data_IF_516658463614
#
_entry.id   IF_516658463614
#
_cell.length_a   1.000
_cell.length_b   1.000
_cell.length_c   1.000
_cell.angle_alpha   90.00
_cell.angle_beta   90.00
_cell.angle_gamma   90.00
#
_symmetry.space_group_name_H-M   'P 1'
#
loop_
_entity.id
_entity.type
_entity.pdbx_description
1 polymer ?
#
# COMPACT_ATOMS: atom_id res chain seq x y z
N UNK A 1 11.86 10.86 -7.67
CA UNK A 1 12.16 10.22 -6.55
C UNK A 1 10.85 9.67 -5.64
N UNK A 2 10.01 10.13 -6.75
CA UNK A 2 8.34 9.98 -6.17
C UNK A 2 6.97 8.84 -6.52
N UNK A 3 7.44 7.89 -7.18
CA UNK A 3 6.38 7.25 -7.80
C UNK A 3 6.01 6.07 -6.68
N UNK A 4 6.62 5.88 -5.40
CA UNK A 4 6.17 4.72 -4.71
C UNK A 4 5.67 5.27 -3.76
N UNK A 5 6.07 6.38 -3.02
CA UNK A 5 5.22 7.85 -2.29
C UNK A 5 4.20 7.73 -2.48
N UNK A 6 3.65 7.68 -4.11
CA UNK A 6 2.81 8.36 -4.82
C UNK A 6 1.76 7.27 -4.61
N UNK A 7 1.95 6.08 -5.43
CA UNK A 7 1.57 4.69 -5.14
C UNK A 7 0.64 4.59 -3.87
N UNK A 8 1.55 4.84 -3.01
CA UNK A 8 1.00 4.39 -1.37
C UNK A 8 -0.13 5.12 -1.29
N UNK A 9 -0.30 6.74 -1.40
CA UNK A 9 -1.09 7.77 -1.10
C UNK A 9 -2.66 7.46 -1.96
N UNK A 10 -1.84 6.81 -3.30
CA UNK A 10 -3.22 6.76 -4.33
C UNK A 10 -4.03 5.81 -4.06
N UNK A 11 -2.91 4.24 -3.68
CA UNK A 11 -3.78 3.41 -3.33
C UNK A 11 -4.45 3.38 -1.89
N UNK A 12 -3.96 4.21 -1.06
CA UNK A 12 -4.62 4.12 0.30
C UNK A 12 -5.63 5.05 -0.13
N UNK A 13 -5.87 6.56 -0.19
CA UNK A 13 -6.55 7.12 -0.81
C UNK A 13 -8.24 6.99 -1.66
N UNK A 14 -7.68 5.84 -2.41
CA UNK A 14 -8.54 5.16 -3.42
C UNK A 14 -9.16 4.01 -3.21
N UNK A 15 -8.64 3.41 -2.02
CA UNK A 15 -9.76 2.16 -1.30
C UNK A 15 -10.76 3.12 -0.51
N UNK A 16 -10.45 4.44 -0.16
CA UNK A 16 -11.17 4.96 0.89
C UNK A 16 -12.14 5.56 -0.53
N UNK A 17 -11.97 6.29 -0.91
CA UNK A 17 -13.35 6.79 -2.05
C UNK A 17 -13.82 5.82 -2.94
N UNK A 18 -13.35 4.67 -2.60
CA UNK A 18 -14.86 3.52 -3.50
C UNK A 18 -15.87 3.07 -2.73
N UNK A 19 -15.61 3.86 -1.42
CA UNK A 19 -17.32 3.63 -0.58
C UNK A 19 -17.95 5.17 -0.67
N UNK A 20 -17.63 6.00 -1.31
CA UNK A 20 -18.38 6.90 -1.71
C UNK A 20 -19.10 7.26 -2.92
N UNK A 21 -20.89 7.17 -2.67
CA UNK A 21 -21.02 7.21 -3.81
C UNK A 21 -21.39 8.44 -4.74
N UNK A 22 -20.77 8.07 -6.51
CA UNK A 22 -21.02 9.47 -7.21
C UNK A 22 -19.35 9.18 -7.65
N UNK A 23 -18.69 8.98 -6.68
CA UNK A 23 -17.40 9.24 -6.61
C UNK A 23 -15.89 7.79 -7.18
N UNK A 24 -16.75 6.94 -6.84
CA UNK A 24 -16.29 5.14 -6.63
C UNK A 24 -15.70 5.07 -7.61
N UNK A 25 -15.67 5.57 -8.92
CA UNK A 25 -15.12 5.47 -10.37
C UNK A 25 -13.34 5.98 -10.28
N UNK A 26 -13.29 7.35 -9.53
CA UNK A 26 -11.77 7.72 -9.56
C UNK A 26 -11.36 7.23 -8.37
N UNK A 27 -11.81 6.30 -7.12
CA UNK A 27 -10.85 5.17 -6.12
C UNK A 27 -10.91 4.48 -6.96
N UNK A 28 -11.53 3.63 -7.95
CA UNK A 28 -10.78 2.70 -8.55
C UNK A 28 -9.92 3.30 -9.87
N UNK A 29 -9.78 3.64 -10.41
CA UNK A 29 -8.78 4.25 -11.32
C UNK A 29 -7.78 4.70 -10.01
N UNK A 30 -7.75 5.73 -9.10
CA UNK A 30 -6.33 5.58 -8.24
C UNK A 30 -5.71 4.55 -8.08
N UNK A 31 -6.52 3.81 -8.13
CA UNK A 31 -6.08 2.03 -7.80
C UNK A 31 -5.55 1.27 -8.72
N UNK A 32 -5.57 1.62 -9.55
CA UNK A 32 -5.28 1.08 -11.37
C UNK A 32 -4.09 1.83 -11.48
N UNK A 33 -3.56 3.17 -11.47
CA UNK A 33 -2.54 4.03 -11.22
C UNK A 33 -1.72 3.38 -10.37
N UNK A 34 -1.86 3.45 -8.90
CA UNK A 34 -0.96 2.80 -7.81
C UNK A 34 -0.38 1.24 -8.27
N UNK A 35 -1.15 0.56 -9.36
CA UNK A 35 -1.15 -0.72 -9.76
C UNK A 35 0.11 -0.56 -10.90
N UNK A 36 -0.17 0.26 -11.64
CA UNK A 36 1.08 0.64 -12.65
C UNK A 36 2.00 1.40 -12.18
N UNK A 37 1.98 1.97 -11.61
CA UNK A 37 3.68 2.54 -10.49
C UNK A 37 4.21 1.35 -10.26
N UNK A 38 3.50 0.67 -9.50
CA UNK A 38 4.35 -0.92 -9.06
C UNK A 38 4.60 -1.49 -9.96
N UNK A 39 4.19 -1.47 -10.95
CA UNK A 39 4.52 -2.65 -12.44
C UNK A 39 5.87 -2.19 -12.75
N UNK A 40 5.88 -0.56 -12.99
CA UNK A 40 6.88 -0.20 -13.91
C UNK A 40 8.13 -0.19 -12.84
N UNK A 41 8.12 -0.30 -11.56
CA UNK A 41 9.04 0.00 -10.71
C UNK A 41 9.55 -1.77 -11.05
N UNK A 42 8.82 -2.64 -10.57
CA UNK A 42 8.92 -3.80 -10.45
C UNK A 42 9.20 -4.51 -12.01
N UNK A 43 9.15 -3.53 -13.17
CA UNK A 43 9.32 -4.39 -13.96
C UNK A 43 8.76 -5.36 -15.01
N UNK A 44 7.39 -5.43 -14.49
CA UNK A 44 6.98 -6.72 -14.33
C UNK A 44 5.42 -6.09 -15.61
N UNK A 45 5.28 -5.84 -16.76
CA UNK A 45 3.80 -5.36 -17.18
C UNK A 45 2.43 -6.67 -16.96
N UNK A 46 2.94 -7.84 -16.50
CA UNK A 46 1.52 -8.57 -16.67
C UNK A 46 0.94 -8.41 -15.24
N UNK A 47 1.13 -7.85 -14.46
CA UNK A 47 0.87 -7.11 -13.05
C UNK A 47 -0.16 -6.19 -13.51
N UNK A 48 0.31 -5.20 -14.10
CA UNK A 48 -0.75 -4.17 -14.30
C UNK A 48 -2.22 -4.64 -15.70
N UNK A 49 -1.05 -5.52 -16.36
CA UNK A 49 -2.89 -6.69 -17.66
C UNK A 49 -3.16 -6.76 -16.98
N UNK A 50 -3.52 -7.96 -15.68
CA UNK A 50 -3.95 -8.28 -14.88
C UNK A 50 -4.78 -7.77 -14.32
N UNK A 51 -4.35 -6.55 -13.19
CA UNK A 51 -5.44 -6.12 -12.60
C UNK A 51 -6.60 -4.88 -13.77
N UNK A 52 -5.49 -4.48 -15.03
CA UNK A 52 -6.62 -3.85 -15.94
C UNK A 52 -7.76 -4.88 -16.46
N UNK A 53 -7.62 -5.97 -16.61
CA UNK A 53 -8.39 -6.99 -17.02
C UNK A 53 -9.32 -7.07 -15.79
N UNK A 54 -9.23 -7.15 -14.53
CA UNK A 54 -9.94 -7.23 -13.32
C UNK A 54 -10.97 -6.26 -13.22
N UNK A 55 -10.43 -4.80 -13.68
CA UNK A 55 -10.95 -3.77 -13.53
C UNK A 55 -11.74 -3.75 -14.72
N UNK A 56 -11.88 -3.84 -15.75
CA UNK A 56 -12.84 -3.77 -16.80
C UNK A 56 -13.34 -4.71 -16.71
N UNK A 57 -13.98 -6.02 -16.04
CA UNK A 57 -13.90 -7.28 -16.21
C UNK A 57 -15.69 -6.34 -15.01
N UNK A 58 -14.86 -6.12 -14.20
CA UNK A 58 -15.86 -5.32 -12.63
C UNK A 58 -16.55 -4.43 -13.89
N UNK A 59 -16.07 -3.24 -14.47
CA UNK A 59 -16.94 -2.27 -15.01
C UNK A 59 -17.94 -2.67 -15.71
N UNK A 60 -17.64 -3.86 -16.85
CA UNK A 60 -18.63 -4.19 -17.58
C UNK A 60 -19.68 -4.74 -16.47
N UNK A 61 -19.40 -5.79 -15.98
CA UNK A 61 -20.39 -6.51 -14.43
C UNK A 61 -21.34 -5.07 -13.94
N UNK A 62 -20.82 -4.08 -13.70
CA UNK A 62 -21.65 -3.00 -12.94
C UNK A 62 -22.43 -2.15 -13.64
N UNK A 63 -21.71 -2.29 -15.19
CA UNK A 63 -23.02 -1.46 -15.78
C UNK A 63 -23.86 -2.31 -16.47
N UNK A 64 -23.51 -3.78 -16.84
CA UNK A 64 -24.72 -4.52 -16.80
C UNK A 64 -25.73 -4.57 -15.72
N UNK A 65 -25.83 -4.50 -14.27
CA UNK A 65 -26.25 -4.74 -13.51
C UNK A 65 -27.14 -3.40 -13.20
N UNK A 66 -26.13 -2.58 -13.46
CA UNK A 66 -26.71 -0.84 -13.66
C UNK A 66 -27.86 -0.89 -14.21
N UNK A 67 -28.20 -1.31 -15.87
CA UNK A 67 -29.03 -0.83 -16.33
C UNK A 67 -30.02 -1.67 -15.85
N UNK A 68 -29.92 -2.45 -15.24
CA UNK A 68 -31.16 -3.17 -14.57
C UNK A 68 -31.43 -3.13 -13.61
N UNK A 69 -30.62 -2.48 -12.60
CA UNK A 69 -31.11 -1.61 -11.20
C UNK A 69 -32.15 -0.23 -11.83
N UNK A 70 -31.23 0.60 -12.69
CA UNK A 70 -31.90 1.34 -13.58
C UNK A 70 -33.69 1.26 -14.18
N UNK A 71 -34.14 0.13 -15.08
CA UNK A 71 -34.82 -0.46 -15.21
C UNK A 71 -36.53 -0.26 -14.66
N UNK A 72 -35.66 -0.02 -13.58
CA UNK A 72 -37.16 -0.41 -12.12
C UNK A 72 -37.32 -2.09 -11.81
N UNK A 73 -36.78 -2.85 -12.39
CA UNK A 73 -36.97 -4.17 -12.17
C UNK A 73 -36.85 -4.62 -10.68
N UNK A 74 -35.70 -4.11 -10.14
CA UNK A 74 -35.50 -4.06 -8.40
C UNK A 74 -36.75 -3.91 -7.90
N UNK A 75 -37.06 -2.85 -8.40
CA UNK A 75 -38.22 -1.78 -7.73
C UNK A 75 -39.18 -2.55 -7.31
N UNK A 76 -39.76 -2.71 -8.90
CA UNK A 76 -41.26 -4.02 -9.38
C UNK A 76 -40.58 -4.75 -8.79
N UNK A 77 -39.78 -5.84 -8.06
CA UNK A 77 -39.90 -7.08 -7.91
C UNK A 77 -40.13 -6.31 -5.85
N UNK A 78 -39.64 -5.38 -5.51
CA UNK A 78 -39.73 -4.91 -3.65
C UNK A 78 -40.98 -4.76 -3.24
N UNK A 79 -41.58 -3.59 -4.87
CA UNK A 79 -43.05 -3.26 -4.39
C UNK A 79 -44.45 -4.33 -4.40
N UNK A 80 -44.08 -4.76 -5.64
CA UNK A 80 -44.85 -5.97 -6.01
C UNK A 80 -45.21 -7.89 -5.35
N UNK A 81 -43.62 -8.05 -4.69
CA UNK A 81 -43.11 -8.51 -4.31
C UNK A 81 -42.79 -10.16 -5.42
N UNK A 82 -42.09 -11.22 -5.51
CA UNK A 82 -41.59 -12.12 -6.41
C UNK A 82 -43.20 -13.15 -6.93
N UNK A 83 -44.30 -13.36 -6.44
CA UNK A 83 -45.54 -13.08 -7.03
C UNK A 83 -45.98 -12.69 -7.88
N UNK A 84 -45.93 -11.17 -7.74
CA UNK A 84 -46.38 -9.73 -8.57
C UNK A 84 -45.26 -9.57 -9.65
N UNK A 85 -44.43 -9.55 -10.09
CA UNK A 85 -43.51 -9.29 -10.56
C UNK A 85 -43.15 -10.52 -11.70
N UNK A 86 -43.95 -11.73 -11.40
CA UNK A 86 -44.68 -12.39 -12.57
C UNK A 86 -43.03 -13.91 -12.94
N UNK A 87 -43.09 -15.28 -13.31
CA UNK A 87 -42.48 -16.04 -12.91
C UNK A 87 -41.23 -16.01 -14.03
N UNK A 88 -41.55 -15.29 -15.01
CA UNK A 88 -40.68 -15.02 -16.00
C UNK A 88 -39.88 -13.75 -15.88
N UNK A 89 -40.02 -12.40 -15.09
CA UNK A 89 -39.49 -11.57 -14.29
C UNK A 89 -38.33 -11.64 -13.39
N UNK A 90 -38.94 -12.71 -12.44
CA UNK A 90 -38.48 -13.69 -11.10
C UNK A 90 -36.86 -14.41 -11.60
N UNK A 91 -37.38 -14.85 -13.25
CA UNK A 91 -36.33 -15.80 -13.51
C UNK A 91 -35.08 -14.93 -14.53
N UNK A 92 -35.93 -13.61 -14.57
CA UNK A 92 -34.60 -12.81 -15.74
C UNK A 92 -34.10 -11.85 -14.48
N UNK A 93 -34.57 -11.41 -13.39
CA UNK A 93 -34.17 -11.32 -12.45
C UNK A 93 -32.68 -12.29 -11.64
N UNK A 94 -32.94 -12.88 -11.28
CA UNK A 94 -32.44 -14.53 -10.81
C UNK A 94 -30.92 -14.77 -11.81
N UNK A 95 -31.30 -14.55 -13.50
CA UNK A 95 -30.53 -14.75 -14.34
C UNK A 95 -29.05 -13.87 -14.24
N UNK A 96 -29.60 -12.60 -14.64
CA UNK A 96 -28.49 -11.25 -14.17
C UNK A 96 -28.34 -11.20 -12.69
N UNK A 97 -28.50 -11.57 -11.75
CA UNK A 97 -27.90 -11.69 -10.71
C UNK A 97 -27.09 -12.64 -10.45
N UNK A 98 -27.01 -13.63 -10.46
CA UNK A 98 -25.89 -14.44 -11.50
C UNK A 98 -25.20 -14.62 -11.93
N UNK A 99 -25.36 -13.57 -13.39
CA UNK A 99 -24.13 -13.10 -14.39
C UNK A 99 -23.64 -11.99 -13.76
N UNK A 100 -23.86 -11.30 -13.28
CA UNK A 100 -22.84 -10.27 -12.20
C UNK A 100 -22.11 -11.13 -11.28
N UNK A 101 -22.65 -11.70 -10.76
CA UNK A 101 -21.99 -12.55 -9.41
C UNK A 101 -20.75 -13.47 -10.16
N UNK A 102 -21.26 -14.30 -11.67
CA UNK A 102 -20.17 -14.98 -12.07
C UNK A 102 -18.91 -14.06 -12.77
N UNK A 103 -19.45 -12.66 -13.19
CA UNK A 103 -18.50 -11.47 -13.67
C UNK A 103 -17.28 -10.89 -12.68
N UNK A 104 -18.24 -10.84 -11.70
CA UNK A 104 -17.63 -10.44 -10.19
C UNK A 104 -16.40 -11.19 -9.63
N UNK A 105 -16.60 -13.04 -9.98
CA UNK A 105 -15.63 -13.96 -9.45
C UNK A 105 -14.62 -14.21 -10.25
N UNK A 106 -14.82 -13.32 -11.91
CA UNK A 106 -13.90 -13.56 -12.59
C UNK A 106 -12.63 -12.55 -12.75
N UNK A 107 -13.69 -10.96 -12.29
CA UNK A 107 -12.87 -9.95 -11.73
C UNK A 107 -11.76 -10.45 -10.70
N UNK A 108 -12.37 -10.77 -9.52
CA UNK A 108 -11.74 -11.15 -8.44
C UNK A 108 -10.11 -12.41 -8.12
N UNK A 109 -10.94 -12.97 -9.27
CA UNK A 109 -9.74 -14.04 -10.10
C UNK A 109 -8.44 -12.87 -10.52
N UNK A 110 -9.00 -12.02 -11.44
CA UNK A 110 -7.54 -11.55 -12.30
C UNK A 110 -6.90 -10.41 -11.14
N UNK A 111 -8.03 -9.79 -9.72
CA UNK A 111 -6.79 -9.34 -9.23
C UNK A 111 -6.46 -9.56 -8.41
N UNK A 112 -7.04 -10.96 -7.58
CA UNK A 112 -5.66 -12.41 -6.81
C UNK A 112 -4.23 -12.54 -7.79
N UNK A 113 -5.03 -12.70 -8.95
CA UNK A 113 -3.45 -12.91 -10.08
C UNK A 113 -2.33 -12.22 -9.88
N UNK A 114 -2.97 -10.57 -10.07
CA UNK A 114 -2.03 -9.02 -10.21
C UNK A 114 -1.26 -9.27 -8.54
N UNK A 115 -2.27 -9.42 -7.18
CA UNK A 115 -1.67 -9.22 -6.16
C UNK A 115 -0.55 -10.23 -5.86
N UNK A 116 -1.04 -11.49 -5.59
CA UNK A 116 0.44 -12.53 -6.04
C UNK A 116 1.39 -12.44 -6.85
N UNK A 117 1.54 -11.58 -7.68
CA UNK A 117 2.81 -11.67 -8.81
C UNK A 117 3.09 -9.80 -7.78
N UNK A 118 2.44 -8.90 -7.08
CA UNK A 118 3.34 -8.23 -6.83
C UNK A 118 3.62 -8.75 -5.27
N UNK A 119 2.92 -9.66 -4.64
CA UNK A 119 3.68 -10.10 -3.13
C UNK A 119 5.09 -10.62 -3.54
N UNK A 120 5.04 -11.77 -4.64
CA UNK A 120 6.37 -12.11 -4.98
C UNK A 120 7.60 -11.62 -5.11
N UNK A 121 6.94 -10.24 -5.93
CA UNK A 121 8.46 -9.40 -6.31
C UNK A 121 8.67 -8.19 -5.22
N UNK A 122 7.58 -8.02 -4.29
CA UNK A 122 7.83 -7.37 -3.49
C UNK A 122 8.06 -7.70 -1.84
N UNK A 123 7.91 -8.84 -1.88
CA UNK A 123 8.41 -9.37 -0.87
C UNK A 123 7.32 -8.78 0.61
N UNK A 124 6.25 -9.29 0.09
CA UNK A 124 5.22 -8.40 0.94
C UNK A 124 3.63 -9.53 1.17
N UNK A 125 3.67 -9.97 1.95
CA UNK A 125 2.57 -10.95 2.14
C UNK A 125 1.09 -10.93 2.16
N UNK A 126 0.84 -9.37 2.20
CA UNK A 126 0.25 -8.70 2.81
C UNK A 126 -1.18 -8.61 1.51
N UNK A 127 -0.41 -8.61 0.30
CA UNK A 127 -0.72 -7.98 -0.70
C UNK A 127 -1.73 -9.83 -1.40
N UNK A 128 -0.99 -10.98 -1.24
CA UNK A 128 -1.66 -12.46 -1.36
C UNK A 128 -2.52 -12.38 -0.71
N UNK A 129 -2.57 -12.19 0.98
CA UNK A 129 -4.02 -12.05 1.43
C UNK A 129 -4.75 -11.45 1.28
N UNK A 130 -4.78 -10.03 1.10
CA UNK A 130 -5.79 -9.24 0.28
C UNK A 130 -6.53 -9.67 -0.98
N UNK A 131 -5.85 -10.03 -1.91
CA UNK A 131 -6.12 -10.98 -3.26
C UNK A 131 -6.94 -11.88 -2.84
N UNK A 132 -6.57 -12.94 -1.92
CA UNK A 132 -7.28 -13.72 -1.90
C UNK A 132 -9.01 -13.51 -0.69
N UNK A 133 -8.64 -12.71 0.13
CA UNK A 133 -9.48 -12.31 0.52
C UNK A 133 -10.73 -11.69 -0.41
N UNK A 134 -10.26 -10.78 -0.98
CA UNK A 134 -11.17 -10.40 -2.42
C UNK A 134 -11.68 -11.53 -3.14
N UNK A 135 -11.34 -12.53 -3.09
CA UNK A 135 -11.79 -13.75 -4.30
C UNK A 135 -12.90 -14.25 -2.80
N UNK A 136 -12.55 -14.72 -2.07
CA UNK A 136 -13.57 -15.35 -1.12
C UNK A 136 -14.44 -14.63 -0.55
N UNK A 137 -14.34 -13.08 -1.15
CA UNK A 137 -15.37 -12.27 -0.92
C UNK A 137 -16.58 -12.32 -1.65
N UNK A 138 -15.78 -11.78 -2.72
CA UNK A 138 -16.72 -12.42 -4.12
C UNK A 138 -17.40 -13.70 -4.02
N UNK A 139 -16.83 -14.99 -3.67
CA UNK A 139 -17.71 -15.26 -3.72
C UNK A 139 -18.64 -16.07 -2.95
N UNK A 140 -18.64 -15.38 -1.82
CA UNK A 140 -19.62 -15.47 -0.61
C UNK A 140 -20.19 -14.23 -0.67
N UNK A 141 -20.26 -12.94 -1.50
CA UNK A 141 -21.45 -12.32 -1.84
C UNK A 141 -22.78 -12.63 -1.72
N UNK A 142 -23.03 -13.68 -2.14
CA UNK A 142 -24.59 -14.21 -2.41
C UNK A 142 -25.15 -14.54 -0.78
N UNK A 143 -24.49 -14.71 0.12
CA UNK A 143 -25.07 -15.18 1.12
C UNK A 143 -25.13 -13.20 2.12
N UNK A 144 -24.62 -12.49 1.44
CA UNK A 144 -24.37 -11.32 2.09
C UNK A 144 -23.27 -11.46 3.12
N UNK A 145 -23.02 -12.24 3.73
CA UNK A 145 -21.37 -12.26 4.17
C UNK A 145 -19.81 -12.07 3.72
N UNK A 146 -20.17 -12.11 2.07
CA UNK A 146 -19.27 -11.86 1.15
C UNK A 146 -19.11 -10.25 1.86
N UNK A 147 -19.76 -9.22 1.49
CA UNK A 147 -19.51 -7.72 1.86
C UNK A 147 -18.53 -7.57 2.95
N UNK A 148 -18.70 -8.28 3.92
CA UNK A 148 -18.07 -8.19 5.15
C UNK A 148 -16.28 -8.51 5.04
N UNK A 149 -16.20 -9.54 3.96
CA UNK A 149 -14.54 -10.52 3.89
C UNK A 149 -14.37 -9.18 2.81
N UNK A 150 -15.07 -8.99 2.00
CA UNK A 150 -14.90 -7.85 0.88
C UNK A 150 -14.03 -6.12 1.78
N UNK A 151 -14.95 -6.02 2.51
CA UNK A 151 -14.77 -5.06 3.69
C UNK A 151 -12.97 -5.26 4.48
N UNK A 152 -13.05 -6.91 4.69
CA UNK A 152 -11.53 -6.61 5.00
C UNK A 152 -10.51 -6.85 4.52
N UNK A 153 -10.64 -7.32 2.89
CA UNK A 153 -9.58 -6.93 1.79
C UNK A 153 -9.04 -5.87 1.97
N UNK A 154 -10.23 -5.01 1.80
CA UNK A 154 -9.92 -3.29 1.42
C UNK A 154 -9.33 -3.11 2.87
N UNK A 155 -9.39 -3.16 4.18
CA UNK A 155 -8.55 -3.03 5.15
C UNK A 155 -6.87 -3.88 4.70
N UNK A 156 -7.10 -4.83 4.53
CA UNK A 156 -5.90 -5.48 4.13
C UNK A 156 -4.94 -4.75 2.85
N UNK A 157 -5.68 -4.35 2.08
CA UNK A 157 -5.08 -3.84 0.70
C UNK A 157 -4.50 -2.03 1.02
N UNK A 158 -5.18 -1.77 2.17
CA UNK A 158 -5.02 -0.28 2.10
C UNK A 158 -3.59 -0.91 3.05
N UNK A 159 -3.42 -1.74 4.14
CA UNK A 159 -1.99 -1.81 4.75
C UNK A 159 -0.79 -2.14 3.88
N UNK A 160 -1.29 -3.35 2.93
CA UNK A 160 -0.43 -3.73 1.97
C UNK A 160 0.73 -2.60 1.49
N UNK A 161 -0.25 -1.43 0.77
CA UNK A 161 -0.06 -0.40 -0.24
C UNK A 161 1.01 0.42 1.02
N UNK A 162 0.76 0.80 2.07
CA UNK A 162 1.29 1.44 3.32
C UNK A 162 2.76 0.46 3.75
N UNK A 163 2.29 -0.70 3.68
CA UNK A 163 3.78 -1.98 4.10
C UNK A 163 4.97 -1.60 2.78
N UNK A 164 4.38 -1.30 1.35
CA UNK A 164 5.74 -1.30 0.49
C UNK A 164 6.90 -0.50 0.64
N UNK A 165 8.06 -0.64 1.04
CA UNK A 165 9.09 0.00 1.09
C UNK A 165 9.77 1.20 0.22
N UNK A 166 9.96 1.99 0.31
CA UNK A 166 10.07 2.96 -0.40
C UNK A 166 11.81 3.40 -0.83
N UNK A 167 12.10 2.20 -0.81
CA UNK A 167 13.23 1.64 -1.44
C UNK A 167 13.12 0.98 -2.39
N UNK A 168 13.62 1.52 -3.94
CA UNK A 168 13.83 0.86 -5.23
C UNK A 168 14.85 -0.25 -4.87
N UNK A 169 14.66 -1.49 -5.47
CA UNK A 169 15.55 -1.94 -5.57
C UNK A 169 16.79 -1.29 -6.41
N UNK A 170 17.79 -0.84 -5.49
CA UNK A 170 19.00 -0.21 -6.23
C UNK A 170 19.57 -0.99 -6.94
N UNK A 171 19.82 -1.25 -8.55
CA UNK A 171 20.81 -1.79 -8.91
C UNK A 171 21.86 -1.72 -8.28
N UNK A 172 22.54 -2.55 -7.55
CA UNK A 172 23.14 -2.97 -6.54
C UNK A 172 24.39 -2.31 -7.31
N UNK A 173 24.83 -0.77 -6.50
CA UNK A 173 26.12 -0.42 -6.13
C UNK A 173 26.24 0.40 -4.95
N UNK A 174 26.71 -0.18 -3.76
CA UNK A 174 27.20 1.03 -2.23
C UNK A 174 26.06 1.41 -1.53
N UNK A 175 25.02 0.23 -0.91
CA UNK A 175 24.27 0.35 0.32
C UNK A 175 24.95 -0.72 1.44
N UNK A 176 25.58 -0.90 2.26
CA UNK A 176 25.49 -1.13 3.66
C UNK A 176 24.66 -1.87 4.12
N UNK A 177 23.83 -2.93 4.14
CA UNK A 177 22.31 -3.28 4.93
C UNK A 177 22.44 -2.24 6.13
N UNK A 178 20.62 -1.92 6.40
CA UNK A 178 20.43 -1.19 7.73
C UNK A 178 21.11 -2.33 8.44
N UNK A 179 21.94 -2.24 9.00
CA UNK A 179 22.20 -2.71 10.52
C UNK A 179 20.79 -2.43 11.12
N UNK A 180 20.12 -3.67 11.99
CA UNK A 180 19.15 -3.45 12.99
C UNK A 180 20.55 -3.33 13.73
N UNK A 181 19.82 -2.47 14.68
CA UNK A 181 20.58 -2.11 15.90
C UNK A 181 20.01 -2.75 16.89
N UNK A 182 20.49 -3.58 17.17
CA UNK A 182 20.34 -4.48 18.30
C UNK A 182 20.23 -3.72 19.87
N UNK A 183 19.54 -3.17 20.32
CA UNK A 183 19.86 -2.34 21.51
C UNK A 183 20.84 -3.02 22.03
N UNK A 184 22.00 -2.41 21.99
CA UNK A 184 23.21 -2.10 23.33
C UNK A 184 22.55 -2.36 24.36
N UNK A 185 23.12 -3.34 25.52
CA UNK A 185 22.39 -3.63 26.44
C UNK A 185 23.31 -2.21 27.38
N UNK A 186 22.20 -1.17 27.77
CA UNK A 186 22.75 -0.40 29.20
C UNK A 186 23.41 -0.83 30.09
N UNK A 187 24.75 -0.74 29.60
CA UNK A 187 26.22 -0.80 30.03
C UNK A 187 25.46 0.65 31.99
N UNK A 188 24.86 0.48 32.86
CA UNK A 188 25.19 1.09 34.15
C UNK A 188 26.42 1.64 34.23
N UNK A 189 26.58 3.13 33.91
CA UNK A 189 27.35 3.93 34.04
C UNK A 189 27.08 4.15 35.56
N UNK A 190 28.01 4.25 36.69
CA UNK A 190 27.80 4.82 37.65
C UNK A 190 28.06 6.29 37.82
N UNK A 191 27.69 7.52 38.65
CA UNK A 191 27.34 8.71 38.78
C UNK A 191 28.59 9.34 38.35
N UNK A 192 28.59 10.57 37.59
CA UNK A 192 29.51 11.17 36.98
C UNK A 192 29.67 12.59 38.15
N UNK A 193 31.23 11.92 38.84
CA UNK A 193 31.68 12.97 40.17
C UNK A 193 32.39 14.35 38.84
N UNK A 194 30.94 15.20 38.51
CA UNK A 194 32.14 16.71 38.17
C UNK A 194 33.89 17.00 39.03
N UNK A 195 34.62 16.70 38.67
CA UNK A 195 36.00 17.27 39.09
C UNK A 195 36.42 17.81 37.86
N UNK A 196 36.63 18.87 37.86
CA UNK A 196 37.38 20.13 37.62
C UNK A 196 38.19 20.63 37.06
N UNK A 197 39.18 21.08 36.35
CA UNK A 197 39.34 22.24 36.15
C UNK A 197 39.58 23.23 34.87
N UNK A 198 39.31 24.62 35.16
CA UNK A 198 39.41 25.68 34.49
C UNK A 198 40.67 25.50 33.75
N UNK A 199 41.29 25.02 32.49
CA UNK A 199 42.22 24.63 32.07
C UNK A 199 42.68 26.24 31.71
N UNK A 200 43.18 27.27 31.61
CA UNK A 200 43.97 28.24 30.97
C UNK A 200 44.23 27.65 29.34
N UNK A 201 43.31 28.13 28.43
CA UNK A 201 43.88 28.15 27.15
C UNK A 201 44.44 29.01 26.28
N UNK A 202 46.03 28.63 25.88
CA UNK A 202 46.28 29.72 25.34
C UNK A 202 46.22 29.56 23.49
N UNK A 203 46.24 30.31 22.35
CA UNK A 203 46.87 30.34 21.53
C UNK A 203 48.11 30.60 20.68
N UNK A 204 47.86 29.62 19.69
CA UNK A 204 49.16 29.16 19.06
C UNK A 204 49.78 30.54 17.99
N UNK A 205 50.94 30.73 18.43
CA UNK A 205 51.33 32.37 18.06
C UNK A 205 51.61 32.35 16.41
N UNK A 206 51.44 31.13 15.52
CA UNK A 206 51.76 31.01 14.24
C UNK A 206 50.74 30.51 13.81
N UNK A 207 49.43 29.54 14.21
CA UNK A 207 48.44 29.33 13.25
C UNK A 207 47.28 30.30 13.58
N UNK A 208 46.99 30.85 15.24
CA UNK A 208 45.82 30.97 16.23
C UNK A 208 44.85 29.85 16.69
N UNK A 209 45.55 28.70 16.70
CA UNK A 209 44.55 27.85 16.86
C UNK A 209 44.47 27.35 18.18
N UNK A 210 42.86 27.27 18.99
CA UNK A 210 43.06 27.41 20.50
C UNK A 210 43.57 25.82 21.02
N UNK A 211 44.66 25.83 22.28
CA UNK A 211 45.29 25.22 22.85
C UNK A 211 45.05 25.08 24.35
N UNK A 212 45.16 23.59 24.61
CA UNK A 212 45.36 23.37 26.56
C UNK A 212 46.96 23.96 27.01
N UNK A 213 46.38 25.24 27.86
CA UNK A 213 47.83 25.98 28.40
C UNK A 213 49.08 24.62 28.39
N UNK A 214 49.29 23.79 28.65
CA UNK A 214 50.27 22.43 29.24
C UNK A 214 50.73 22.14 27.84
N UNK A 215 50.29 22.46 26.70
CA UNK A 215 50.34 21.58 24.94
C UNK A 215 52.36 22.63 24.54
N UNK A 216 53.25 21.39 24.24
CA UNK A 216 54.37 22.04 23.70
C UNK A 216 54.49 22.24 22.39
N UNK A 217 53.51 21.65 21.70
CA UNK A 217 53.21 21.47 20.00
C UNK A 217 52.17 21.80 19.76
N UNK A 218 51.77 22.50 18.95
CA UNK A 218 50.31 22.93 17.90
C UNK A 218 49.89 21.23 17.02
N UNK A 219 48.98 21.03 17.61
CA UNK A 219 48.76 19.89 16.97
C UNK A 219 47.79 20.17 15.53
N UNK A 220 47.32 21.63 15.24
CA UNK A 220 46.96 22.03 14.03
C UNK A 220 48.36 22.42 13.16
N UNK A 221 49.47 23.22 13.55
CA UNK A 221 50.20 23.00 12.81
C UNK A 221 51.59 22.56 12.67
N UNK A 222 51.91 21.96 14.39
CA UNK A 222 53.23 21.13 14.33
C UNK A 222 54.35 22.38 14.70
N UNK A 223 53.88 23.55 14.84
CA UNK A 223 55.28 24.36 15.70
C UNK A 223 55.21 24.06 17.01
N UNK A 224 56.37 24.26 17.63
CA UNK A 224 56.72 24.73 19.38
C UNK A 224 56.22 25.19 20.13
N UNK A 225 55.03 25.42 21.06
CA UNK A 225 54.75 26.39 22.12
C UNK A 225 55.58 26.88 22.76
N UNK A 226 56.86 27.95 22.69
CA UNK A 226 57.71 28.27 23.94
C UNK A 226 56.95 29.14 24.70
#
# INVERSE_FOLDING_TARGET
MGSLSSAKTLGGVGGILVFLPGISLVGWILILLATKEISESVQDKTIFDDALLAGITAIIGAVVFGIFVFSGAIGGLFLVGPFGFGGVGFLGFLAILGAFWVFSIISAIFLKRSYEKISQRLNVSAFATAGLLYLIGAALTIIFVGFLILLIALVFQVVAYFSIQDRPASPGWGQPAPQSFAPVPEQRQPPVTQQQSPTESKFCFKCGAKLPGAAVFCTSCGAKQS
#
